data_IF_532991718202
#
_entry.id   IF_532991718202
#
_cell.length_a   1.000
_cell.length_b   1.000
_cell.length_c   1.000
_cell.angle_alpha   90.00
_cell.angle_beta   90.00
_cell.angle_gamma   90.00
#
_symmetry.space_group_name_H-M   'P 1'
#
loop_
_entity.id
_entity.type
_entity.pdbx_description
1 polymer ?
#
# COMPACT_ATOMS: atom_id res chain seq x y z
N UNK A 1 -4.92 -29.73 -13.27
CA UNK A 1 -6.10 -29.66 -13.98
C UNK A 1 -5.42 -28.66 -15.68
N UNK A 2 -4.75 -28.96 -16.39
CA UNK A 2 -4.05 -28.30 -17.55
C UNK A 2 -4.78 -26.76 -17.51
N UNK A 3 -3.79 -25.53 -17.83
CA UNK A 3 -4.03 -24.23 -18.39
C UNK A 3 -2.83 -24.75 -19.59
N UNK A 4 -3.40 -24.83 -21.18
CA UNK A 4 -3.10 -24.80 -22.04
C UNK A 4 -2.74 -23.57 -22.45
N UNK A 5 -1.32 -22.98 -23.06
CA UNK A 5 -0.90 -22.29 -23.63
C UNK A 5 -1.29 -22.21 -25.10
N UNK A 6 -1.65 -21.18 -25.54
CA UNK A 6 -1.62 -21.42 -27.30
C UNK A 6 -0.84 -20.17 -27.09
N UNK A 7 0.46 -20.74 -27.96
CA UNK A 7 1.27 -19.99 -29.31
C UNK A 7 0.56 -19.74 -30.71
N UNK A 8 0.30 -18.89 -31.34
CA UNK A 8 -0.02 -18.91 -32.40
C UNK A 8 1.67 -18.24 -33.45
N UNK A 9 1.72 -18.88 -33.71
CA UNK A 9 3.11 -18.64 -34.52
C UNK A 9 2.42 -17.88 -36.21
N UNK A 10 2.53 -16.66 -36.50
CA UNK A 10 2.26 -16.62 -37.77
C UNK A 10 3.82 -16.34 -38.58
N UNK A 11 4.02 -16.96 -39.52
CA UNK A 11 5.05 -16.91 -40.31
C UNK A 11 4.61 -16.42 -41.67
N UNK A 12 5.10 -14.72 -41.68
CA UNK A 12 4.92 -13.69 -43.12
C UNK A 12 6.28 -13.77 -43.64
N UNK A 13 6.04 -14.49 -44.51
CA UNK A 13 7.68 -14.22 -45.84
C UNK A 13 7.00 -12.88 -46.64
N UNK A 14 8.00 -12.06 -46.89
CA UNK A 14 7.93 -10.90 -47.42
C UNK A 14 8.03 -10.96 -49.36
N UNK A 15 6.81 -10.24 -50.22
CA UNK A 15 7.05 -10.27 -51.38
C UNK A 15 6.42 -8.79 -51.48
N UNK A 16 8.08 -7.97 -52.13
CA UNK A 16 8.03 -6.73 -52.89
C UNK A 16 7.38 -5.81 -52.72
N UNK A 17 7.70 -4.72 -52.67
CA UNK A 17 7.69 -3.19 -53.82
C UNK A 17 6.57 -2.26 -53.55
N UNK A 18 6.55 -1.60 -52.98
CA UNK A 18 5.86 -0.44 -53.45
C UNK A 18 6.05 0.39 -52.74
N UNK A 19 6.89 2.10 -52.71
CA UNK A 19 6.55 3.02 -52.05
C UNK A 19 5.13 3.51 -51.82
N UNK A 20 4.72 4.30 -51.12
CA UNK A 20 3.62 4.76 -50.45
C UNK A 20 4.13 6.11 -49.75
N UNK A 21 3.54 7.22 -50.48
CA UNK A 21 3.81 8.32 -49.52
C UNK A 21 2.85 8.08 -47.91
N UNK A 22 3.84 9.49 -47.25
CA UNK A 22 3.90 10.02 -45.94
C UNK A 22 2.22 10.70 -46.19
N UNK A 23 1.14 10.33 -45.85
CA UNK A 23 0.21 11.29 -45.61
C UNK A 23 -0.01 11.40 -44.24
N UNK A 24 0.30 12.80 -43.73
CA UNK A 24 -0.11 13.50 -42.62
C UNK A 24 -1.92 13.69 -41.90
N UNK A 25 -1.96 12.76 -40.96
CA UNK A 25 -2.99 12.75 -40.09
C UNK A 25 -3.23 13.94 -38.68
N UNK A 26 -3.56 15.14 -39.38
CA UNK A 26 -3.51 15.94 -38.17
C UNK A 26 -4.83 15.69 -37.55
N UNK A 27 -5.47 15.05 -36.52
CA UNK A 27 -6.33 15.52 -35.46
C UNK A 27 -6.21 16.73 -34.77
N UNK A 28 -7.18 17.16 -35.50
CA UNK A 28 -7.20 18.56 -34.69
C UNK A 28 -8.31 18.03 -33.24
N UNK A 29 -7.66 18.26 -32.13
CA UNK A 29 -8.13 18.68 -30.37
C UNK A 29 -9.08 19.81 -30.81
N UNK A 30 -9.63 20.09 -30.24
CA UNK A 30 -11.30 21.18 -30.10
C UNK A 30 -10.91 20.45 -28.38
N UNK A 31 -10.39 21.25 -27.19
CA UNK A 31 -10.73 21.00 -25.99
C UNK A 31 -11.26 22.57 -25.42
N UNK A 32 -12.44 22.44 -24.88
CA UNK A 32 -12.79 23.80 -24.48
C UNK A 32 -12.90 23.49 -22.66
N UNK A 33 -11.91 24.39 -22.06
CA UNK A 33 -11.99 24.14 -20.58
C UNK A 33 -13.03 25.45 -19.88
N UNK A 34 -14.05 24.84 -19.36
CA UNK A 34 -14.37 25.79 -18.48
C UNK A 34 -14.53 26.15 -17.13
N UNK A 35 -13.44 27.26 -16.72
CA UNK A 35 -13.54 27.41 -15.12
C UNK A 35 -14.72 28.86 -15.15
N UNK A 36 -15.34 28.09 -13.51
CA UNK A 36 -16.58 29.18 -13.18
C UNK A 36 -16.38 30.80 -13.38
N UNK A 37 -14.59 31.31 -13.67
CA UNK A 37 -14.36 32.76 -13.67
C UNK A 37 -14.15 33.29 -14.82
N UNK A 38 -13.27 32.65 -16.12
CA UNK A 38 -13.07 33.43 -17.66
C UNK A 38 -13.03 32.20 -18.36
N UNK A 39 -13.23 32.54 -19.64
CA UNK A 39 -13.50 32.06 -21.01
C UNK A 39 -11.92 32.21 -21.56
N UNK A 40 -10.76 31.70 -21.76
CA UNK A 40 -9.31 31.84 -22.85
C UNK A 40 -9.61 31.14 -23.92
N UNK A 41 -9.47 31.98 -24.75
CA UNK A 41 -9.13 31.12 -26.78
C UNK A 41 -7.92 31.43 -26.45
N UNK A 42 -7.51 29.69 -26.87
CA UNK A 42 -6.29 29.92 -27.70
C UNK A 42 -5.85 29.86 -28.69
N UNK A 43 -5.41 31.01 -30.07
CA UNK A 43 -4.97 30.84 -31.35
C UNK A 43 -3.55 30.06 -31.57
N UNK A 44 -3.83 29.12 -32.91
CA UNK A 44 -3.15 28.22 -33.28
C UNK A 44 -1.57 28.74 -33.12
N UNK A 45 -0.39 28.23 -33.18
CA UNK A 45 0.36 28.56 -33.72
C UNK A 45 1.42 27.28 -33.69
N UNK A 46 1.75 26.59 -34.67
CA UNK A 46 2.56 25.61 -35.05
C UNK A 46 4.36 25.58 -34.28
N UNK A 47 4.24 24.56 -33.63
CA UNK A 47 5.54 24.43 -33.23
C UNK A 47 6.16 22.89 -33.76
N UNK A 48 7.32 22.68 -34.24
CA UNK A 48 7.90 21.98 -34.93
C UNK A 48 8.73 21.73 -33.58
N UNK A 49 9.09 20.61 -33.08
CA UNK A 49 10.23 20.02 -32.19
C UNK A 49 10.07 19.80 -30.53
N UNK A 50 10.25 18.57 -30.48
CA UNK A 50 9.75 18.18 -29.00
C UNK A 50 10.70 18.50 -27.86
N UNK A 51 10.21 19.48 -27.38
CA UNK A 51 11.53 19.95 -26.10
C UNK A 51 10.91 20.99 -25.64
N UNK A 52 9.59 21.89 -26.10
CA UNK A 52 9.28 22.90 -25.70
C UNK A 52 7.82 23.01 -24.51
N UNK A 53 7.33 21.77 -24.63
CA UNK A 53 5.90 21.89 -23.72
C UNK A 53 6.24 21.81 -22.06
N UNK A 54 7.00 20.95 -21.72
CA UNK A 54 7.26 21.22 -20.15
C UNK A 54 7.65 22.51 -20.04
N UNK A 55 8.55 22.82 -20.29
CA UNK A 55 8.89 24.28 -20.04
C UNK A 55 7.99 25.43 -19.80
N UNK A 56 6.90 25.56 -20.79
CA UNK A 56 5.87 26.18 -21.03
C UNK A 56 4.79 26.24 -20.15
N UNK A 57 4.09 25.06 -19.50
CA UNK A 57 3.69 25.01 -18.20
C UNK A 57 4.24 25.48 -16.54
N UNK A 58 5.22 25.32 -16.98
CA UNK A 58 6.16 25.63 -15.65
C UNK A 58 6.11 27.26 -15.76
N UNK A 59 6.22 28.11 -16.93
CA UNK A 59 6.05 29.69 -16.89
C UNK A 59 5.19 30.06 -16.12
N UNK A 60 3.39 29.43 -16.77
CA UNK A 60 2.64 30.01 -17.06
C UNK A 60 1.70 29.48 -15.32
N UNK A 61 2.35 28.46 -14.58
CA UNK A 61 2.09 28.53 -13.02
C UNK A 61 3.03 29.50 -12.46
N UNK A 62 4.05 30.14 -12.93
CA UNK A 62 4.38 31.87 -12.00
C UNK A 62 3.89 32.75 -12.24
N UNK A 63 3.54 33.03 -13.51
CA UNK A 63 2.61 34.30 -13.45
C UNK A 63 1.42 34.75 -12.73
N UNK A 64 0.63 34.13 -12.84
CA UNK A 64 -1.01 33.82 -12.13
C UNK A 64 -1.00 34.71 -10.63
N UNK A 65 0.11 34.52 -9.99
CA UNK A 65 0.38 34.79 -8.66
C UNK A 65 0.37 36.13 -8.22
N UNK A 66 0.08 37.55 -8.85
CA UNK A 66 0.76 38.65 -8.77
C UNK A 66 -1.40 39.56 -8.81
N UNK A 67 -2.60 39.42 -8.04
CA UNK A 67 -3.23 40.31 -8.63
C UNK A 67 -2.57 41.58 -7.41
N UNK A 68 -2.71 42.05 -7.68
CA UNK A 68 -2.48 44.29 -7.20
C UNK A 68 -3.92 44.26 -5.80
N UNK A 69 -3.96 44.49 -5.38
CA UNK A 69 -4.82 45.13 -4.03
C UNK A 69 -4.30 46.20 -3.59
N UNK A 70 -4.70 47.16 -4.45
CA UNK A 70 -4.95 48.88 -4.24
C UNK A 70 -5.98 49.16 -3.26
N UNK A 71 -6.32 48.95 -2.09
CA UNK A 71 -6.77 49.51 -1.01
C UNK A 71 -6.30 49.49 0.73
N UNK A 72 -5.90 50.12 1.14
CA UNK A 72 -5.00 50.13 2.76
C UNK A 72 -6.07 49.47 3.65
N UNK A 73 -5.70 49.24 4.59
CA UNK A 73 -6.21 48.40 5.52
C UNK A 73 -4.89 47.30 6.36
N UNK A 74 -3.90 47.56 7.57
CA UNK A 74 -3.31 46.90 7.94
C UNK A 74 -4.06 45.66 8.46
N UNK A 75 -3.70 44.71 8.28
CA UNK A 75 -4.37 43.37 9.07
C UNK A 75 -3.63 42.24 8.41
N UNK A 76 -2.55 41.98 9.15
CA UNK A 76 -1.43 40.78 9.48
C UNK A 76 -2.46 40.02 10.14
N UNK A 77 -3.44 39.00 9.34
CA UNK A 77 -3.24 37.81 9.72
C UNK A 77 -2.86 36.89 9.28
N UNK A 78 -1.92 36.43 10.41
CA UNK A 78 -1.18 35.26 10.56
C UNK A 78 -1.76 33.85 9.90
N UNK A 79 -2.33 33.64 8.86
CA UNK A 79 -2.08 32.09 8.59
C UNK A 79 -0.74 31.31 8.77
N UNK A 80 -0.82 30.93 10.59
CA UNK A 80 0.13 30.22 10.94
C UNK A 80 -0.27 29.22 10.23
N UNK A 81 0.95 28.75 9.68
CA UNK A 81 0.54 27.40 8.99
C UNK A 81 0.93 26.16 10.39
N UNK A 82 0.05 25.89 10.38
CA UNK A 82 -0.52 24.23 11.29
C UNK A 82 1.45 23.92 11.29
N UNK A 83 2.25 23.83 12.56
CA UNK A 83 3.14 23.17 12.21
C UNK A 83 3.20 21.37 11.76
N UNK A 84 3.68 21.23 11.26
CA UNK A 84 3.52 19.77 10.83
C UNK A 84 3.92 18.76 12.50
N UNK A 85 2.82 18.38 13.21
CA UNK A 85 3.55 17.59 14.57
C UNK A 85 4.87 17.55 14.46
N UNK A 86 6.09 17.90 14.77
CA UNK A 86 7.47 17.36 14.89
C UNK A 86 7.37 16.06 14.88
N UNK A 87 7.50 15.08 14.05
CA UNK A 87 8.51 14.59 13.90
C UNK A 87 10.15 14.80 13.92
N UNK A 88 10.60 14.50 15.08
CA UNK A 88 11.97 14.67 15.66
C UNK A 88 12.94 14.09 14.19
N UNK A 89 13.40 15.66 13.16
CA UNK A 89 13.99 15.54 12.19
C UNK A 89 15.37 14.45 12.06
N UNK A 90 15.70 13.40 12.92
CA UNK A 90 16.86 12.35 12.83
C UNK A 90 16.72 11.26 13.62
N UNK A 91 15.49 10.74 13.85
CA UNK A 91 15.00 9.81 14.50
C UNK A 91 15.31 8.52 13.60
N UNK A 92 16.52 7.38 14.04
CA UNK A 92 16.02 6.03 13.06
C UNK A 92 14.64 5.63 13.32
N UNK A 93 14.04 5.01 12.19
CA UNK A 93 13.05 4.54 12.09
C UNK A 93 13.55 2.62 11.51
N UNK A 94 12.10 1.90 12.26
CA UNK A 94 12.63 0.44 11.53
C UNK A 94 12.02 0.14 10.25
N UNK A 95 12.63 -0.47 8.94
CA UNK A 95 12.62 -0.50 7.80
C UNK A 95 11.18 -0.98 7.59
N UNK A 96 10.84 -2.12 8.30
CA UNK A 96 9.35 -2.33 8.03
C UNK A 96 9.18 -2.74 9.78
N UNK A 97 7.75 -1.92 9.82
CA UNK A 97 6.84 -1.99 11.25
C UNK A 97 5.61 -3.06 11.27
N UNK A 98 5.06 -4.23 11.62
CA UNK A 98 4.38 -4.76 11.23
C UNK A 98 2.88 -4.99 12.74
N UNK A 99 1.53 -4.31 12.23
CA UNK A 99 0.57 -4.30 13.40
C UNK A 99 -0.36 -5.15 13.64
N UNK A 100 -1.07 -5.84 14.38
CA UNK A 100 -1.98 -6.23 15.13
C UNK A 100 -3.24 -5.55 15.53
N UNK A 101 -4.40 -5.39 14.49
CA UNK A 101 -4.89 -3.98 14.63
C UNK A 101 -6.21 -4.98 15.73
N UNK A 102 -5.47 -5.11 17.08
CA UNK A 102 -6.72 -5.69 18.07
C UNK A 102 -7.29 -4.48 18.97
N UNK A 103 -8.79 -5.19 19.19
CA UNK A 103 -9.26 -4.13 20.11
C UNK A 103 -10.43 -3.42 19.48
N UNK A 104 -10.69 -3.21 18.54
CA UNK A 104 -12.34 -3.03 17.44
C UNK A 104 -13.21 -3.42 18.30
N UNK A 105 -13.66 -4.69 18.46
CA UNK A 105 -14.37 -4.91 19.24
C UNK A 105 -14.49 -4.69 20.70
N UNK A 106 -13.93 -4.69 21.45
CA UNK A 106 -13.50 -3.96 22.83
C UNK A 106 -14.19 -2.77 22.73
N UNK A 107 -13.18 -1.80 21.61
CA UNK A 107 -13.92 -0.08 21.92
C UNK A 107 -14.99 0.01 21.80
N UNK A 108 -15.60 -0.97 20.54
CA UNK A 108 -17.18 -0.67 20.11
C UNK A 108 -17.80 -0.97 21.51
N UNK A 109 -17.74 -2.22 22.18
CA UNK A 109 -18.44 -2.48 23.54
C UNK A 109 -18.23 -1.72 24.33
N UNK A 110 -16.86 -0.72 24.70
CA UNK A 110 -17.01 -0.03 26.03
C UNK A 110 -18.06 1.51 25.72
N UNK A 111 -18.51 1.31 24.30
CA UNK A 111 -19.36 2.55 24.18
C UNK A 111 -20.47 2.39 23.41
N UNK A 112 -21.18 0.95 23.93
CA UNK A 112 -22.34 0.81 23.48
C UNK A 112 -22.56 0.01 22.14
N UNK A 113 -21.75 1.02 21.33
CA UNK A 113 -22.03 0.32 19.96
C UNK A 113 -22.01 -0.76 19.02
N UNK A 114 -22.30 -1.30 18.28
CA UNK A 114 -22.45 -2.62 17.32
C UNK A 114 -20.71 -3.07 16.87
N UNK A 115 -20.40 -4.12 16.94
CA UNK A 115 -18.50 -4.16 16.72
C UNK A 115 -18.02 -4.24 15.34
N UNK A 116 -19.45 -3.58 14.37
CA UNK A 116 -18.91 -3.12 13.13
C UNK A 116 -18.36 -1.64 13.05
N UNK A 117 -18.95 -0.52 13.77
CA UNK A 117 -18.30 0.61 13.96
C UNK A 117 -16.72 0.47 15.06
N UNK A 118 -16.50 -0.46 15.52
CA UNK A 118 -15.17 -0.56 15.70
C UNK A 118 -14.20 -0.95 14.77
N UNK A 119 -15.06 -1.39 13.83
CA UNK A 119 -14.09 -2.13 12.40
C UNK A 119 -13.29 -0.38 11.95
N UNK A 120 -14.90 0.15 11.42
CA UNK A 120 -14.95 1.26 10.76
C UNK A 120 -13.97 2.06 11.44
N UNK A 121 -13.79 2.53 12.83
CA UNK A 121 -12.86 3.23 13.08
C UNK A 121 -11.53 2.78 13.23
N UNK A 122 -11.05 1.80 13.31
CA UNK A 122 -9.68 0.92 13.36
C UNK A 122 -9.32 1.04 11.80
N UNK A 123 -10.20 1.39 10.86
CA UNK A 123 -9.83 1.57 9.50
C UNK A 123 -9.49 2.88 9.47
N UNK A 124 -9.92 3.75 9.95
CA UNK A 124 -9.29 5.36 9.94
C UNK A 124 -7.99 5.41 10.93
N UNK A 125 -7.85 4.28 11.36
CA UNK A 125 -6.82 4.85 12.59
C UNK A 125 -5.90 4.10 11.55
N UNK A 126 -6.01 3.35 10.28
CA UNK A 126 -5.01 2.35 9.83
C UNK A 126 -4.14 3.33 8.64
N UNK A 127 -5.54 4.02 8.37
CA UNK A 127 -4.93 5.19 7.29
C UNK A 127 -4.03 6.42 7.79
N UNK A 128 -4.59 6.71 8.99
CA UNK A 128 -3.92 7.79 9.80
C UNK A 128 -2.21 7.21 9.81
N UNK A 129 -2.13 6.02 10.43
CA UNK A 129 -0.91 5.17 10.59
C UNK A 129 0.15 5.14 9.59
N UNK A 130 -0.58 4.61 8.68
CA UNK A 130 -0.02 3.81 7.40
C UNK A 130 0.85 5.29 6.64
N UNK A 131 -0.37 6.27 6.85
CA UNK A 131 0.11 8.05 6.09
C UNK A 131 1.85 8.79 7.22
N UNK A 132 1.07 8.29 8.63
CA UNK A 132 2.37 8.54 9.15
C UNK A 132 3.81 8.18 9.26
N UNK A 133 3.79 6.70 8.99
CA UNK A 133 4.47 5.49 8.59
C UNK A 133 5.26 6.07 7.78
N UNK A 134 4.87 6.46 6.60
CA UNK A 134 5.38 6.53 5.17
C UNK A 134 6.11 8.12 5.53
N UNK A 135 5.55 9.13 6.47
CA UNK A 135 5.97 10.78 6.21
C UNK A 135 7.12 10.47 7.43
N UNK A 136 7.56 10.07 8.11
CA UNK A 136 8.49 9.51 9.05
C UNK A 136 9.53 8.66 8.23
N UNK A 137 9.66 7.91 7.13
CA UNK A 137 10.31 7.35 6.50
C UNK A 137 10.52 5.54 6.90
N UNK A 138 9.29 4.87 7.07
CA UNK A 138 8.72 3.76 7.23
C UNK A 138 9.15 2.96 5.59
N UNK A 139 9.78 1.85 5.44
CA UNK A 139 9.45 1.77 3.83
C UNK A 139 8.08 0.65 3.70
N UNK A 140 8.23 -0.23 4.45
CA UNK A 140 6.92 -1.19 4.95
C UNK A 140 6.25 -1.14 6.08
N UNK A 141 4.84 -1.14 6.13
CA UNK A 141 3.96 -1.06 6.90
C UNK A 141 2.93 -2.09 6.81
N UNK A 142 2.85 -3.38 7.42
CA UNK A 142 2.22 -4.61 7.29
C UNK A 142 1.25 -4.30 8.66
N UNK A 143 -0.30 -5.13 8.27
CA UNK A 143 -1.14 -4.87 9.17
C UNK A 143 -1.86 -6.33 9.06
N UNK A 144 -2.70 -6.96 10.34
CA UNK A 144 -3.17 -8.53 9.87
C UNK A 144 -4.74 -7.41 10.50
N UNK A 145 -5.31 -7.90 9.15
CA UNK A 145 -6.49 -7.03 8.93
C UNK A 145 -8.00 -8.30 8.99
N UNK A 146 -7.64 -9.50 8.22
CA UNK A 146 -8.22 -10.30 8.71
C UNK A 146 -7.68 -11.54 8.71
N UNK A 147 -7.85 -12.93 9.93
CA UNK A 147 -7.06 -14.04 10.05
C UNK A 147 -8.29 -15.27 9.28
N UNK A 148 -7.39 -15.70 8.96
CA UNK A 148 -7.93 -17.33 8.62
C UNK A 148 -9.22 -18.14 9.75
N UNK A 149 -8.71 -17.64 10.77
CA UNK A 149 -9.40 -17.98 12.04
C UNK A 149 -10.91 -17.31 11.91
N UNK A 150 -11.10 -16.03 11.40
CA UNK A 150 -12.15 -14.55 11.46
C UNK A 150 -13.57 -15.20 10.62
N UNK A 151 -12.96 -16.29 9.25
CA UNK A 151 -14.75 -16.70 9.05
C UNK A 151 -15.21 -17.59 10.11
N UNK A 152 -15.02 -18.11 11.04
CA UNK A 152 -15.63 -18.18 12.29
C UNK A 152 -16.53 -17.62 12.90
N UNK A 153 -16.14 -16.58 12.50
CA UNK A 153 -17.11 -14.77 13.29
C UNK A 153 -18.35 -15.19 12.56
N UNK A 154 -19.85 -14.13 13.42
CA UNK A 154 -21.06 -14.04 13.03
C UNK A 154 -20.77 -13.51 11.51
N UNK A 155 -21.99 -14.36 10.72
CA UNK A 155 -21.66 -13.86 8.92
C UNK A 155 -22.00 -12.43 8.96
N UNK A 156 -22.51 -11.36 9.66
CA UNK A 156 -22.89 -10.09 9.50
C UNK A 156 -21.72 -9.69 10.09
N UNK A 157 -20.88 -9.99 10.70
CA UNK A 157 -19.57 -9.46 11.11
C UNK A 157 -19.01 -9.81 9.86
N UNK A 158 -18.79 -10.58 9.09
CA UNK A 158 -17.65 -11.09 8.10
C UNK A 158 -17.88 -10.49 6.72
N UNK A 159 -19.13 -10.51 6.19
CA UNK A 159 -19.92 -9.55 5.79
C UNK A 159 -19.31 -8.02 5.60
N UNK A 160 -19.80 -7.63 7.19
CA UNK A 160 -19.23 -6.10 7.22
C UNK A 160 -17.49 -5.65 7.11
N UNK A 161 -16.84 -6.72 7.21
CA UNK A 161 -15.07 -6.23 6.73
C UNK A 161 -14.84 -6.90 5.33
N UNK A 162 -15.73 -7.83 4.83
CA UNK A 162 -15.82 -7.73 3.06
C UNK A 162 -15.64 -6.33 2.75
N UNK A 163 -17.17 -6.00 3.10
CA UNK A 163 -17.37 -4.52 2.52
C UNK A 163 -16.37 -3.49 2.48
N UNK A 164 -16.31 -3.38 3.72
CA UNK A 164 -15.12 -2.27 4.36
C UNK A 164 -13.95 -2.29 3.74
N UNK A 165 -13.24 -3.72 3.22
CA UNK A 165 -12.16 -3.90 2.18
C UNK A 165 -12.64 -3.80 0.79
N UNK A 166 -13.56 -4.18 -0.05
CA UNK A 166 -14.31 -3.79 -0.86
C UNK A 166 -14.09 -1.70 -0.66
N UNK A 167 -14.75 -1.45 -0.22
CA UNK A 167 -13.89 0.23 -0.25
C UNK A 167 -12.73 0.70 0.13
N UNK A 168 -11.78 -0.19 0.72
CA UNK A 168 -10.54 0.23 0.57
C UNK A 168 -9.38 -0.45 -0.48
N UNK A 169 -9.84 -1.28 -1.03
CA UNK A 169 -9.14 -1.41 -2.25
C UNK A 169 -9.65 -0.39 -3.48
N UNK A 170 -10.54 -0.18 -3.63
CA UNK A 170 -11.33 1.06 -4.14
C UNK A 170 -10.93 2.28 -4.07
N UNK A 171 -10.60 2.43 -2.87
CA UNK A 171 -9.92 3.74 -2.59
C UNK A 171 -8.28 4.08 -2.99
N UNK A 172 -7.99 2.72 -2.72
CA UNK A 172 -6.61 2.82 -3.04
C UNK A 172 -5.98 2.75 -4.16
N UNK A 173 -6.69 1.79 -4.84
CA UNK A 173 -6.48 2.04 -6.40
C UNK A 173 -6.57 3.58 -7.05
N UNK A 174 -7.78 4.35 -6.64
CA UNK A 174 -7.80 6.11 -6.62
C UNK A 174 -6.48 6.61 -5.97
N UNK A 175 -6.16 6.02 -5.28
CA UNK A 175 -4.76 6.88 -4.67
C UNK A 175 -3.79 7.34 -4.26
N UNK A 176 -3.07 5.53 -4.53
CA UNK A 176 -1.62 5.33 -4.35
C UNK A 176 -0.73 5.77 -5.44
N UNK A 177 -1.50 6.42 -6.63
CA UNK A 177 -0.18 7.57 -6.99
C UNK A 177 0.31 9.19 -6.17
N UNK A 178 -1.25 9.43 -6.30
CA UNK A 178 -1.34 11.21 -5.36
C UNK A 178 -0.86 10.89 -4.29
N UNK A 179 -0.81 9.74 -3.18
CA UNK A 179 -0.14 9.38 -2.00
C UNK A 179 1.52 8.74 -1.64
N UNK A 180 1.29 8.28 -3.43
CA UNK A 180 3.08 7.42 -3.41
C UNK A 180 3.15 6.80 -1.95
N UNK A 181 2.44 5.95 -2.00
CA UNK A 181 2.25 4.44 -0.96
C UNK A 181 1.79 3.58 -2.05
N UNK A 182 2.60 2.47 -2.37
CA UNK A 182 2.25 0.92 -2.87
C UNK A 182 0.99 0.24 -1.80
N UNK A 183 -0.24 -0.35 -2.50
CA UNK A 183 -0.74 -1.20 -1.20
C UNK A 183 -0.32 -2.85 -1.94
N UNK A 184 -0.59 -3.35 -0.61
CA UNK A 184 -0.18 -5.13 -1.17
C UNK A 184 -1.50 -6.07 -0.38
N UNK A 185 -1.96 -7.05 -0.67
CA UNK A 185 -2.67 -8.10 -0.13
C UNK A 185 -1.99 -9.47 0.17
N UNK A 186 -1.65 -9.95 1.12
CA UNK A 186 -0.86 -11.14 1.98
C UNK A 186 -1.99 -11.74 2.49
N UNK A 187 -1.99 -13.27 2.04
CA UNK A 187 -3.03 -14.26 2.42
C UNK A 187 -3.25 -15.28 1.36
N UNK A 188 -4.11 -16.45 1.25
CA UNK A 188 -4.74 -17.15 0.62
C UNK A 188 -5.91 -16.39 0.16
N UNK A 189 -5.82 -15.63 -1.34
CA UNK A 189 -6.76 -15.60 -1.99
C UNK A 189 -7.18 -15.67 -2.92
N UNK A 190 -7.56 -17.19 -2.34
CA UNK A 190 -8.17 -18.57 -3.97
C UNK A 190 -9.89 -18.54 -3.40
N UNK A 191 -10.05 -18.43 -1.85
CA UNK A 191 -11.35 -18.64 -0.91
C UNK A 191 -12.25 -16.61 -1.07
N UNK A 192 -11.67 -15.44 -1.40
CA UNK A 192 -12.10 -14.42 -1.22
C UNK A 192 -13.22 -14.10 -2.80
N UNK A 193 -14.12 -13.45 -2.44
CA UNK A 193 -14.97 -13.48 -3.91
C UNK A 193 -14.34 -12.93 -4.94
N UNK A 194 -14.54 -13.19 -6.06
CA UNK A 194 -14.24 -13.13 -7.35
C UNK A 194 -13.93 -11.57 -7.34
N UNK A 195 -14.76 -10.68 -7.13
CA UNK A 195 -14.78 -9.23 -7.25
C UNK A 195 -13.82 -8.48 -6.35
N UNK A 196 -13.44 -9.21 -5.11
CA UNK A 196 -12.34 -8.80 -4.22
C UNK A 196 -11.05 -8.95 -4.82
N UNK A 197 -11.05 -10.16 -5.61
CA UNK A 197 -9.64 -10.68 -5.98
C UNK A 197 -9.36 -9.55 -7.39
N UNK A 198 -10.65 -9.31 -8.07
CA UNK A 198 -10.41 -8.41 -9.29
C UNK A 198 -10.21 -7.08 -8.61
N UNK A 199 -10.54 -6.55 -7.59
CA UNK A 199 -10.25 -4.99 -7.11
C UNK A 199 -8.59 -5.57 -6.73
N UNK A 200 -8.18 -6.65 -5.89
CA UNK A 200 -6.57 -6.68 -5.67
C UNK A 200 -5.71 -6.54 -6.86
N UNK A 201 -5.97 -7.48 -7.91
CA UNK A 201 -5.05 -7.37 -9.52
C UNK A 201 -4.88 -6.11 -9.78
N UNK A 202 -6.09 -5.48 -9.68
CA UNK A 202 -6.01 -3.80 -10.11
C UNK A 202 -4.94 -2.99 -9.38
N UNK A 203 -4.95 -3.11 -7.73
CA UNK A 203 -3.97 -2.41 -7.04
C UNK A 203 -2.65 -3.03 -6.97
N UNK A 204 -2.56 -4.48 -7.38
CA UNK A 204 -1.02 -5.08 -7.57
C UNK A 204 -0.70 -4.12 -9.05
N UNK A 205 -1.24 -4.09 -9.75
CA UNK A 205 -0.75 -3.71 -11.24
C UNK A 205 -0.66 -2.09 -10.90
N UNK A 206 -1.40 -1.31 -9.99
CA UNK A 206 -0.84 -0.23 -10.01
C UNK A 206 0.45 0.42 -8.92
N UNK A 207 0.13 -0.43 -8.43
CA UNK A 207 1.82 -1.07 -6.98
C UNK A 207 2.90 -1.46 -8.12
N UNK A 208 2.79 -2.05 -8.87
CA UNK A 208 4.08 -2.49 -9.72
C UNK A 208 4.46 -1.53 -10.66
N UNK A 209 3.32 -0.44 -10.55
CA UNK A 209 3.74 1.23 -11.78
C UNK A 209 4.33 1.88 -10.51
N UNK A 210 4.00 1.81 -9.55
CA UNK A 210 4.92 2.76 -8.49
C UNK A 210 6.22 2.39 -8.56
N UNK A 211 7.17 1.25 -8.72
CA UNK A 211 7.66 0.89 -8.59
C UNK A 211 8.53 0.51 -6.99
N UNK A 212 9.85 0.16 -7.07
CA UNK A 212 10.05 -0.68 -5.90
C UNK A 212 10.62 0.29 -4.57
N UNK A 213 10.76 1.62 -5.15
CA UNK A 213 10.93 2.56 -4.16
C UNK A 213 9.43 3.22 -3.02
N UNK A 214 9.20 2.80 -3.43
CA UNK A 214 7.88 3.90 -3.43
C UNK A 214 7.19 2.63 -1.61
N UNK A 215 6.86 3.39 -0.66
CA UNK A 215 6.68 3.34 0.50
C UNK A 215 5.51 2.04 0.48
N UNK A 216 5.63 1.08 1.32
CA UNK A 216 4.45 -0.13 0.78
C UNK A 216 3.73 -0.84 2.11
N UNK A 217 2.00 -0.17 1.93
CA UNK A 217 1.18 -0.78 2.63
C UNK A 217 0.54 -2.16 2.78
N UNK A 218 0.77 -3.17 3.17
CA UNK A 218 0.65 -4.49 2.96
C UNK A 218 -0.81 -5.17 3.98
N UNK A 219 -1.46 -5.48 3.89
CA UNK A 219 -2.68 -6.31 4.69
C UNK A 219 -2.55 -7.41 4.20
N UNK A 220 -3.10 -7.86 5.47
CA UNK A 220 -2.53 -9.90 5.49
C UNK A 220 -4.41 -9.63 6.03
N UNK A 221 -4.82 -10.41 4.54
CA UNK A 221 -6.20 -11.08 4.21
C UNK A 221 -6.12 -12.79 4.18
N UNK A 222 -7.51 -13.30 4.84
CA UNK A 222 -7.20 -14.52 5.20
C UNK A 222 -5.83 -15.19 5.26
N UNK A 223 -5.35 -14.21 6.07
CA UNK A 223 -4.16 -14.86 6.19
C UNK A 223 -3.95 -16.03 7.51
N UNK A 224 -2.93 -16.43 7.50
CA UNK A 224 -2.36 -17.06 9.16
C UNK A 224 -1.05 -17.56 8.50
N UNK A 225 -0.27 -17.69 9.67
CA UNK A 225 1.57 -18.16 9.63
C UNK A 225 1.49 -19.26 9.23
N UNK A 226 1.14 -20.44 9.92
CA UNK A 226 0.54 -21.59 9.58
C UNK A 226 0.55 -22.21 8.21
N UNK A 227 -0.55 -21.39 7.97
CA UNK A 227 -0.99 -21.64 6.53
C UNK A 227 -0.13 -21.19 5.41
N UNK A 228 0.04 -19.76 5.42
CA UNK A 228 1.55 -19.76 4.68
C UNK A 228 2.65 -20.70 4.43
N UNK A 229 3.10 -21.03 5.61
CA UNK A 229 3.69 -22.01 5.49
C UNK A 229 3.42 -23.51 5.12
N UNK A 230 2.51 -23.57 5.17
CA UNK A 230 1.52 -25.01 4.44
C UNK A 230 1.87 -24.32 2.78
N UNK A 231 1.76 -23.70 2.83
CA UNK A 231 1.74 -23.51 0.91
C UNK A 231 2.60 -23.06 0.49
N UNK A 232 3.84 -22.41 1.23
CA UNK A 232 5.26 -22.20 0.63
C UNK A 232 5.81 -23.48 0.50
N UNK A 233 5.85 -24.54 1.80
CA UNK A 233 6.08 -26.43 1.63
C UNK A 233 5.75 -26.80 0.43
N UNK A 234 4.46 -26.91 0.29
CA UNK A 234 3.55 -27.44 -1.02
C UNK A 234 3.96 -26.80 -2.31
N UNK A 235 4.40 -25.26 -2.18
CA UNK A 235 5.29 -24.91 -3.86
C UNK A 235 6.32 -25.52 -3.57
N UNK A 236 7.40 -25.81 -2.84
CA UNK A 236 8.53 -26.23 -2.60
C UNK A 236 8.34 -27.68 -3.23
N UNK A 237 7.57 -28.17 -2.45
CA UNK A 237 7.33 -29.67 -2.76
C UNK A 237 7.19 -29.70 -4.71
N UNK A 238 6.26 -28.98 -4.80
CA UNK A 238 5.74 -29.15 -6.79
C UNK A 238 7.32 -28.79 -7.19
N UNK A 239 8.22 -27.76 -6.81
CA UNK A 239 8.85 -27.50 -7.51
C UNK A 239 9.96 -28.89 -7.43
N UNK A 240 9.86 -29.66 -6.46
CA UNK A 240 10.70 -30.93 -6.24
C UNK A 240 10.25 -31.51 -7.15
N UNK A 241 9.12 -32.05 -6.99
CA UNK A 241 9.11 -33.36 -7.68
C UNK A 241 8.64 -32.95 -9.15
N UNK A 242 8.85 -31.70 -9.93
CA UNK A 242 8.63 -31.10 -11.43
C UNK A 242 10.45 -30.86 -11.71
N UNK A 243 11.15 -31.48 -10.91
CA UNK A 243 13.03 -31.62 -11.00
C UNK A 243 13.91 -30.23 -11.09
N UNK A 244 12.67 -29.21 -10.61
CA UNK A 244 13.53 -27.61 -10.63
C UNK A 244 14.01 -27.08 -9.51
N UNK A 245 14.04 -28.09 -8.52
CA UNK A 245 14.49 -27.91 -7.30
C UNK A 245 15.33 -29.74 -6.62
N UNK A 246 16.64 -29.57 -6.43
CA UNK A 246 16.86 -30.69 -5.53
C UNK A 246 16.41 -30.40 -3.96
N UNK A 247 16.42 -31.43 -3.48
CA UNK A 247 15.54 -31.11 -1.75
C UNK A 247 16.78 -31.24 -1.07
N UNK A 248 18.01 -31.23 -1.31
CA UNK A 248 19.38 -30.87 -0.72
C UNK A 248 19.65 -29.27 -0.72
N UNK A 249 19.13 -28.80 -2.38
CA UNK A 249 18.89 -27.29 -2.26
C UNK A 249 18.02 -26.63 -1.63
N UNK A 250 16.99 -26.85 -0.66
CA UNK A 250 16.49 -26.48 -0.08
C UNK A 250 17.11 -25.65 1.07
N UNK A 251 16.91 -24.51 1.24
CA UNK A 251 17.73 -23.66 2.27
C UNK A 251 16.71 -22.26 2.88
N UNK A 252 16.70 -21.84 3.89
CA UNK A 252 15.71 -21.11 4.40
C UNK A 252 15.26 -19.63 3.45
N UNK A 253 16.22 -19.53 2.33
CA UNK A 253 16.11 -18.47 1.17
C UNK A 253 14.69 -19.03 0.59
N UNK A 254 15.31 -20.47 0.24
CA UNK A 254 13.85 -20.86 -0.57
C UNK A 254 13.01 -21.14 0.28
N UNK A 255 12.54 -21.27 1.30
CA UNK A 255 11.26 -21.13 2.28
C UNK A 255 10.81 -19.54 2.04
N UNK A 256 12.04 -18.50 2.04
CA UNK A 256 11.41 -17.36 2.21
C UNK A 256 10.91 -16.71 1.09
N UNK A 257 11.40 -17.28 -0.35
CA UNK A 257 10.89 -17.01 -1.76
C UNK A 257 9.79 -17.61 -1.83
N UNK A 258 8.78 -18.73 -1.08
CA UNK A 258 7.78 -19.05 -1.71
C UNK A 258 6.56 -18.58 -0.57
N UNK A 259 7.01 -17.77 0.46
CA UNK A 259 5.60 -16.63 1.15
C UNK A 259 5.26 -15.93 0.38
N UNK A 260 4.04 -15.00 1.15
CA UNK A 260 3.36 -14.39 0.64
C UNK A 260 4.28 -12.81 0.31
N UNK A 261 5.09 -12.84 1.86
CA UNK A 261 6.07 -11.63 1.88
C UNK A 261 7.33 -12.13 1.38
N UNK A 262 7.49 -12.79 0.35
CA UNK A 262 8.72 -13.17 -0.53
C UNK A 262 9.40 -11.37 -0.98
N UNK A 263 8.47 -10.46 -1.50
CA UNK A 263 8.95 -9.13 -1.90
C UNK A 263 8.86 -8.38 -1.20
N UNK A 264 9.44 -8.13 0.66
CA UNK A 264 9.31 -7.55 1.05
C UNK A 264 10.87 -8.10 2.45
N UNK A 265 11.20 -7.58 3.06
CA UNK A 265 12.18 -7.48 4.01
C UNK A 265 11.04 -8.35 5.23
N UNK A 266 11.61 -8.99 6.74
CA UNK A 266 10.89 -9.47 7.36
C UNK A 266 11.08 -7.93 8.49
N UNK A 267 10.05 -7.90 9.52
CA UNK A 267 9.39 -6.97 10.19
C UNK A 267 10.49 -7.10 11.24
N UNK A 268 11.57 -5.29 11.58
CA UNK A 268 11.91 -5.07 12.28
C UNK A 268 11.29 -5.22 13.78
N UNK A 269 9.74 -4.43 13.73
CA UNK A 269 8.98 -4.06 14.66
C UNK A 269 8.13 -4.31 14.76
N UNK A 270 7.21 -5.67 15.46
CA UNK A 270 6.18 -6.07 15.59
C UNK A 270 4.92 -5.23 17.05
N UNK A 271 4.07 -4.31 16.52
CA UNK A 271 3.08 -3.71 17.65
C UNK A 271 1.76 -4.39 17.37
N UNK A 272 1.19 -4.87 19.31
CA UNK A 272 0.13 -5.72 19.37
C UNK A 272 -0.64 -4.46 20.42
N UNK A 273 -1.33 -3.20 20.32
CA UNK A 273 -2.49 -2.94 20.93
C UNK A 273 -3.10 -3.68 21.64
N UNK A 274 -3.95 -3.36 22.62
CA UNK A 274 -5.06 -4.17 23.67
C UNK A 274 -4.72 -4.97 24.64
N UNK A 275 -3.80 -5.30 24.95
CA UNK A 275 -2.53 -5.80 26.18
C UNK A 275 -3.05 -7.02 25.92
N UNK A 276 -2.78 -7.35 24.73
CA UNK A 276 -2.60 -8.58 24.09
C UNK A 276 -1.24 -9.33 23.93
N UNK A 277 -0.83 -10.20 24.80
CA UNK A 277 0.54 -10.60 24.23
C UNK A 277 0.85 -11.85 23.51
N UNK A 278 0.54 -11.93 22.72
CA UNK A 278 0.73 -13.33 21.34
C UNK A 278 0.65 -13.02 20.21
N UNK A 279 1.33 -13.75 19.48
CA UNK A 279 1.35 -13.22 17.87
C UNK A 279 -0.04 -13.98 17.20
N UNK A 280 -0.64 -14.54 17.24
CA UNK A 280 -2.11 -14.74 16.92
C UNK A 280 -1.74 -15.34 15.26
N UNK A 281 -0.32 -16.05 15.30
CA UNK A 281 -0.56 -16.77 14.06
C UNK A 281 -0.20 -15.67 12.84
N UNK A 282 0.43 -14.87 12.99
CA UNK A 282 0.66 -13.37 12.48
C UNK A 282 2.17 -13.61 12.31
N UNK A 283 2.91 -13.51 11.04
CA UNK A 283 4.41 -13.68 10.29
C UNK A 283 4.79 -14.47 11.00
N UNK A 284 4.65 -15.74 11.37
CA UNK A 284 5.08 -16.67 11.97
C UNK A 284 6.95 -17.10 11.55
N UNK A 285 7.31 -17.06 10.57
CA UNK A 285 8.07 -17.42 9.93
C UNK A 285 9.16 -15.88 10.08
N UNK A 286 8.54 -14.71 9.56
CA UNK A 286 9.04 -13.88 9.14
C UNK A 286 9.54 -12.95 10.71
N UNK A 287 8.51 -13.22 11.68
CA UNK A 287 8.90 -12.47 13.28
C UNK A 287 10.06 -13.28 14.28
N UNK A 288 10.73 -13.93 13.38
CA UNK A 288 12.28 -14.93 13.84
C UNK A 288 12.95 -13.75 14.66
N UNK A 289 13.50 -12.47 14.42
CA UNK A 289 14.38 -11.66 14.60
C UNK A 289 13.42 -10.09 15.12
N UNK A 290 12.26 -10.17 14.91
CA UNK A 290 11.59 -9.15 15.38
C UNK A 290 11.58 -8.29 16.58
N UNK A 291 11.60 -7.35 16.88
CA UNK A 291 11.02 -6.66 18.43
C UNK A 291 9.50 -6.70 18.81
N UNK A 292 9.04 -7.08 19.55
CA UNK A 292 7.71 -6.74 19.74
C UNK A 292 7.47 -5.70 20.85
N UNK A 293 6.39 -4.94 20.44
CA UNK A 293 5.68 -3.97 21.09
C UNK A 293 4.55 -4.12 21.89
N UNK A 294 3.81 -4.34 23.17
CA UNK A 294 3.19 -4.77 23.32
C UNK A 294 2.43 -3.35 24.37
N UNK A 295 0.91 -2.70 24.15
CA UNK A 295 0.59 -1.88 25.12
C UNK A 295 -1.77 -1.81 24.96
N UNK A 296 -1.84 -1.30 26.35
CA UNK A 296 -2.79 -1.89 26.38
C UNK A 296 -4.39 -0.75 26.09
N UNK A 297 -3.76 0.08 24.97
CA UNK A 297 -4.28 1.07 23.92
C UNK A 297 -4.89 0.07 23.26
N UNK A 298 -6.06 0.53 22.88
CA UNK A 298 -7.21 -0.43 21.46
C UNK A 298 -7.00 0.28 20.48
N UNK A 299 -6.91 -0.48 19.40
CA UNK A 299 -6.52 -0.52 17.92
C UNK A 299 -7.19 0.62 17.39
N UNK A 300 -8.34 1.02 17.41
CA UNK A 300 -8.96 2.40 17.44
C UNK A 300 -9.07 3.60 17.76
N UNK A 301 -8.34 3.80 19.11
CA UNK A 301 -7.42 4.55 20.07
C UNK A 301 -6.18 5.16 19.72
N UNK A 302 -5.33 4.12 19.12
CA UNK A 302 -3.80 3.94 18.82
C UNK A 302 -3.43 5.29 17.86
N UNK A 303 -2.75 6.09 18.33
CA UNK A 303 -1.88 7.38 17.67
C UNK A 303 -0.75 7.44 17.38
N UNK A 304 -0.28 8.67 16.17
CA UNK A 304 0.71 8.67 15.87
C UNK A 304 1.74 8.51 17.28
N UNK A 305 1.06 9.17 18.41
CA UNK A 305 2.01 9.06 19.21
C UNK A 305 2.74 8.19 20.09
N UNK A 306 1.45 7.15 19.93
CA UNK A 306 2.10 5.52 20.59
C UNK A 306 2.72 4.70 19.85
N UNK A 307 2.62 4.82 18.70
CA UNK A 307 3.57 4.30 17.23
C UNK A 307 5.11 5.27 17.46
N UNK A 308 5.22 6.76 17.64
CA UNK A 308 6.33 7.32 18.18
C UNK A 308 6.55 6.64 19.25
N UNK A 309 5.96 6.02 20.79
CA UNK A 309 6.72 5.31 21.92
C UNK A 309 6.95 3.83 21.31
N UNK A 310 6.69 3.23 20.69
CA UNK A 310 6.80 2.27 20.08
C UNK A 310 8.12 2.03 19.23
N UNK A 311 8.46 3.22 18.48
CA UNK A 311 9.83 3.46 17.82
C UNK A 311 10.72 3.76 18.64
N UNK A 312 10.29 4.59 19.65
CA UNK A 312 11.20 4.94 20.68
C UNK A 312 12.01 3.57 21.47
N UNK A 313 10.85 2.74 22.07
CA UNK A 313 11.23 1.96 22.70
C UNK A 313 12.03 0.71 22.04
N UNK A 314 11.88 0.30 20.47
CA UNK A 314 12.54 -0.12 19.90
C UNK A 314 14.14 0.44 19.36
N UNK A 315 14.32 1.52 19.30
CA UNK A 315 15.24 2.35 19.54
C UNK A 315 16.53 2.11 20.52
N UNK A 316 15.75 2.60 21.70
CA UNK A 316 16.52 2.13 23.06
C UNK A 316 16.74 0.68 23.54
N UNK A 317 16.74 0.07 22.43
CA UNK A 317 17.42 -1.56 22.77
C UNK A 317 18.31 -2.29 22.40
N UNK A 318 19.06 -2.64 23.08
CA UNK A 318 20.56 -3.26 22.35
C UNK A 318 20.01 -4.50 21.90
N UNK A 319 19.62 -4.51 20.38
CA UNK A 319 19.58 -6.17 19.31
C UNK A 319 21.01 -6.99 19.28
N UNK A 320 20.42 -7.66 19.70
CA UNK A 320 21.53 -9.25 19.88
C UNK A 320 21.34 -10.17 19.04
N UNK A 321 21.82 -10.43 17.93
CA UNK A 321 21.27 -11.62 16.88
C UNK A 321 22.55 -12.43 17.20
N UNK A 322 22.60 -13.00 18.62
CA UNK A 322 22.83 -14.06 18.74
C UNK A 322 25.04 -14.02 18.47
N UNK A 323 25.36 -12.99 18.50
CA UNK A 323 26.79 -12.52 17.85
C UNK A 323 27.34 -11.90 19.27
N UNK A 324 28.49 -12.78 19.74
CA UNK A 324 29.12 -12.47 20.94
C UNK A 324 29.86 -11.23 20.63
#
# INVERSE_FOLDING_TARGET
MYLAFYTREHSCVPQSGAQMCSQDVSERMLGTFRSTENVFSVEERSYIGGGGFVALLHEIGRKTCRKRDKQGGNRLGLFTRKKKDNAPENRPVPRHIAVIMDGNGRWAKKRGLPRKAGHKVGAETFRTIATYCKDIGVQYFTVYAFSTENWKRPQDEVDALMNLFRSYLKEAAETMFERGVAVRVLGDLTVLPEDIRAQIAEVDEIADRLGPDAATASLCINYGGRDEIKNAVRAIAQQVKNGELAPEDITEDTITANLYTAHMPDPDLIIRPSGEIRTSNFLLWQSAYSEYYFTDVLWPDFKTTDLDAAIDNFNNRNRRFGGV
#
